data_IF_142071598105
#
_entry.id   IF_142071598105
#
_cell.length_a   1.000
_cell.length_b   1.000
_cell.length_c   1.000
_cell.angle_alpha   90.00
_cell.angle_beta   90.00
_cell.angle_gamma   90.00
#
_symmetry.space_group_name_H-M   'P 1'
#
loop_
_entity.id
_entity.type
_entity.pdbx_description
1 polymer ?
#
# COMPACT_ATOMS: atom_id res chain seq x y z
N UNK A 1 5.35 -11.15 -18.33
CA UNK A 1 6.27 -12.23 -18.12
C UNK A 1 6.83 -12.63 -16.46
N UNK A 2 7.29 -12.24 -16.24
CA UNK A 2 7.53 -12.68 -14.72
C UNK A 2 6.54 -13.28 -13.63
N UNK A 3 5.48 -13.02 -13.17
CA UNK A 3 3.77 -13.20 -13.21
C UNK A 3 3.64 -14.60 -13.52
N UNK A 4 3.57 -14.85 -14.91
CA UNK A 4 3.51 -15.80 -15.71
C UNK A 4 4.42 -16.53 -15.37
N UNK A 5 5.53 -16.81 -15.33
CA UNK A 5 6.41 -17.91 -15.60
C UNK A 5 6.79 -18.33 -13.75
N UNK A 6 6.56 -17.36 -12.92
CA UNK A 6 5.84 -17.87 -11.53
C UNK A 6 5.27 -18.98 -11.63
N UNK A 7 3.65 -18.72 -12.10
CA UNK A 7 2.69 -19.69 -12.04
C UNK A 7 2.74 -20.59 -12.93
N UNK A 8 3.21 -20.68 -14.11
CA UNK A 8 3.74 -21.69 -14.95
C UNK A 8 4.85 -22.73 -14.36
N UNK A 9 5.69 -22.22 -13.38
CA UNK A 9 6.83 -23.31 -12.78
C UNK A 9 5.76 -24.28 -11.67
N UNK A 10 4.89 -23.58 -10.89
CA UNK A 10 4.02 -23.94 -9.50
C UNK A 10 3.57 -23.55 -9.55
N UNK A 11 1.89 -23.80 -10.29
CA UNK A 11 0.92 -22.82 -9.59
C UNK A 11 0.54 -22.45 -8.31
N UNK A 12 0.40 -23.07 -7.31
CA UNK A 12 -0.08 -22.85 -6.16
C UNK A 12 0.94 -21.91 -5.39
N UNK A 13 2.34 -22.38 -5.58
CA UNK A 13 3.16 -21.55 -5.30
C UNK A 13 3.96 -20.54 -6.21
N UNK A 14 3.98 -20.60 -7.60
CA UNK A 14 3.91 -19.62 -7.91
C UNK A 14 3.30 -18.55 -7.91
N UNK A 15 1.82 -18.37 -6.93
CA UNK A 15 0.73 -17.24 -7.08
C UNK A 15 1.12 -16.94 -5.82
N UNK A 16 1.04 -17.41 -4.90
CA UNK A 16 1.94 -17.50 -3.51
C UNK A 16 3.32 -16.06 -3.90
N UNK A 17 4.01 -16.58 -4.76
CA UNK A 17 5.19 -15.63 -4.87
C UNK A 17 5.40 -14.45 -5.70
N UNK A 18 3.99 -14.66 -6.87
CA UNK A 18 3.80 -13.73 -7.55
C UNK A 18 2.75 -12.17 -6.77
N UNK A 19 1.96 -13.02 -5.19
CA UNK A 19 1.28 -12.36 -4.34
C UNK A 19 2.33 -11.26 -3.78
N UNK A 20 3.57 -12.26 -3.54
CA UNK A 20 4.42 -10.72 -2.97
C UNK A 20 4.81 -9.38 -3.37
N UNK A 21 4.02 -9.41 -4.86
CA UNK A 21 4.72 -8.03 -5.43
C UNK A 21 3.49 -6.92 -5.76
N UNK A 22 2.27 -7.60 -4.65
CA UNK A 22 1.07 -6.46 -4.58
C UNK A 22 1.46 -5.26 -3.73
N UNK A 23 3.06 -4.71 -3.96
CA UNK A 23 2.39 -3.35 -3.56
C UNK A 23 2.04 -2.51 -4.06
N UNK A 24 1.37 -2.42 -5.61
CA UNK A 24 0.61 -1.62 -5.80
C UNK A 24 -0.56 -2.46 -6.77
N UNK A 25 -1.48 -1.44 -7.10
CA UNK A 25 -2.74 -1.80 -6.87
C UNK A 25 -3.17 -2.42 -8.34
N UNK A 26 -1.83 -1.88 -9.70
CA UNK A 26 -1.90 -2.59 -10.54
C UNK A 26 -1.29 -3.96 -10.98
N UNK A 27 -0.63 -4.43 -9.86
CA UNK A 27 -0.41 -5.45 -9.95
C UNK A 27 -0.88 -7.18 -9.94
N UNK A 28 -1.76 -7.50 -8.70
CA UNK A 28 -2.62 -8.36 -8.43
C UNK A 28 -3.75 -8.76 -9.85
N UNK A 29 -4.21 -7.50 -10.66
CA UNK A 29 -5.27 -7.94 -12.01
C UNK A 29 -3.82 -8.69 -12.88
N UNK A 30 -2.70 -8.76 -12.57
CA UNK A 30 -2.12 -9.60 -13.58
C UNK A 30 -1.63 -11.08 -13.40
N UNK A 31 -1.97 -10.97 -12.02
CA UNK A 31 -2.48 -12.79 -11.98
C UNK A 31 -3.46 -13.74 -12.28
N UNK A 32 -2.89 -14.72 -13.13
CA UNK A 32 -3.96 -15.06 -13.49
C UNK A 32 -4.88 -15.99 -12.97
N UNK A 33 -5.89 -16.41 -12.06
CA UNK A 33 -6.52 -17.70 -11.66
C UNK A 33 -7.12 -18.34 -12.76
N UNK A 34 -7.68 -17.89 -13.54
CA UNK A 34 -8.58 -18.23 -14.33
C UNK A 34 -8.31 -19.95 -14.61
N UNK A 35 -7.24 -20.76 -14.82
CA UNK A 35 -6.33 -21.63 -14.43
C UNK A 35 -6.76 -22.90 -13.72
N UNK A 36 -6.87 -21.95 -12.14
CA UNK A 36 -7.31 -22.95 -11.10
C UNK A 36 -8.35 -23.47 -10.86
N UNK A 37 -8.55 -24.81 -10.33
CA UNK A 37 -9.69 -24.86 -10.02
C UNK A 37 -10.48 -24.64 -8.57
N UNK A 38 -11.66 -24.64 -8.79
CA UNK A 38 -12.39 -24.37 -7.30
C UNK A 38 -11.74 -24.94 -6.05
N UNK A 39 -11.36 -25.76 -6.19
CA UNK A 39 -10.38 -26.36 -4.83
C UNK A 39 -8.62 -25.70 -4.71
N UNK A 40 -8.29 -25.50 -5.35
CA UNK A 40 -6.92 -25.35 -5.82
C UNK A 40 -7.16 -23.49 -5.27
N UNK A 41 -8.54 -22.78 -5.79
CA UNK A 41 -8.63 -21.62 -5.35
C UNK A 41 -8.92 -21.16 -3.41
N UNK A 42 -9.71 -22.02 -3.10
CA UNK A 42 -10.30 -22.20 -1.86
C UNK A 42 -9.11 -22.67 -1.29
N UNK A 43 -8.43 -23.28 -1.16
CA UNK A 43 -7.07 -23.84 -0.91
C UNK A 43 -5.93 -22.84 -0.55
N UNK A 44 -5.70 -22.08 -1.73
CA UNK A 44 -5.11 -20.70 -1.70
C UNK A 44 -5.57 -19.83 -0.90
N UNK A 45 -6.50 -19.56 -1.08
CA UNK A 45 -7.01 -18.44 0.08
C UNK A 45 -7.14 -18.47 1.51
N UNK A 46 -7.68 -19.97 1.91
CA UNK A 46 -7.99 -20.64 3.32
C UNK A 46 -5.80 -20.44 3.50
N UNK A 47 -5.07 -20.83 3.09
CA UNK A 47 -3.71 -20.89 3.63
C UNK A 47 -3.33 -19.41 3.73
N UNK A 48 -3.36 -18.84 2.78
CA UNK A 48 -3.14 -16.89 2.53
C UNK A 48 -4.07 -15.86 4.15
N UNK A 49 -5.62 -16.39 4.27
CA UNK A 49 -6.38 -15.99 5.75
C UNK A 49 -5.14 -16.84 6.39
N UNK A 50 -5.28 -17.74 7.18
CA UNK A 50 -4.18 -18.13 7.89
C UNK A 50 -2.73 -17.89 7.99
N UNK A 51 -1.90 -18.04 7.39
CA UNK A 51 -0.46 -17.71 7.08
C UNK A 51 -0.10 -16.78 6.04
N UNK A 52 -0.79 -16.19 5.71
CA UNK A 52 -0.39 -15.43 4.41
C UNK A 52 0.10 -13.90 5.10
N UNK A 53 1.40 -13.28 4.35
CA UNK A 53 1.60 -12.16 4.53
C UNK A 53 0.89 -10.79 4.74
N UNK A 54 1.20 -9.80 5.08
CA UNK A 54 -0.23 -8.79 5.16
C UNK A 54 -0.14 -8.19 3.01
N UNK A 55 1.13 -7.93 3.19
CA UNK A 55 0.96 -7.74 1.31
C UNK A 55 0.03 -8.72 0.53
N UNK A 56 0.45 -10.11 0.56
CA UNK A 56 -0.08 -11.26 -0.15
C UNK A 56 -1.60 -11.24 0.08
N UNK A 57 -2.35 -11.03 1.55
CA UNK A 57 -3.65 -10.97 1.64
C UNK A 57 -3.95 -9.75 1.02
N UNK A 58 -3.42 -8.46 1.00
CA UNK A 58 -4.10 -7.28 0.22
C UNK A 58 -4.10 -7.41 -1.43
N UNK A 59 -3.19 -8.25 -2.16
CA UNK A 59 -3.39 -8.71 -3.16
C UNK A 59 -4.29 -9.27 -3.57
N UNK A 60 -4.68 -10.83 -2.47
CA UNK A 60 -5.42 -11.23 -2.54
C UNK A 60 -6.80 -11.27 -2.80
N UNK A 61 -7.48 -10.31 -1.25
CA UNK A 61 -8.39 -9.37 -1.52
C UNK A 61 -9.04 -8.93 -2.79
N UNK A 62 -7.99 -8.15 -2.89
CA UNK A 62 -8.52 -7.14 -4.46
C UNK A 62 -8.43 -8.09 -5.27
N UNK A 63 -7.70 -9.53 -5.62
CA UNK A 63 -7.88 -10.30 -6.62
C UNK A 63 -9.18 -11.20 -6.40
N UNK A 64 -9.79 -11.49 -5.17
CA UNK A 64 -10.77 -12.21 -5.05
C UNK A 64 -12.05 -11.74 -5.37
N UNK A 65 -11.91 -10.22 -4.83
CA UNK A 65 -13.24 -9.84 -5.14
C UNK A 65 -13.28 -8.93 -6.34
N UNK A 66 -12.19 -9.00 -7.78
CA UNK A 66 -12.33 -9.41 -9.11
C UNK A 66 -12.97 -10.73 -9.69
N UNK A 67 -13.22 -11.73 -8.92
CA UNK A 67 -13.75 -13.05 -9.41
C UNK A 67 -14.66 -13.49 -8.64
N UNK A 68 -15.00 -12.96 -7.50
CA UNK A 68 -16.35 -13.84 -6.32
C UNK A 68 -17.30 -13.80 -7.22
N UNK A 69 -18.05 -13.54 -8.16
CA UNK A 69 -19.39 -13.57 -8.70
C UNK A 69 -18.90 -15.26 -9.83
N UNK A 70 -17.53 -15.70 -9.82
CA UNK A 70 -17.29 -17.00 -10.40
C UNK A 70 -16.80 -18.11 -9.11
N UNK A 71 -16.38 -17.24 -8.15
CA UNK A 71 -15.48 -18.39 -6.99
C UNK A 71 -16.31 -18.13 -5.88
N UNK A 72 -17.35 -18.47 -5.72
CA UNK A 72 -18.14 -17.57 -4.11
C UNK A 72 -17.61 -18.78 -2.75
N UNK A 73 -16.82 -19.31 -3.15
CA UNK A 73 -16.83 -19.92 -2.12
C UNK A 73 -15.10 -20.14 -0.90
N UNK A 74 -14.34 -19.00 -1.67
CA UNK A 74 -13.33 -18.28 -1.49
C UNK A 74 -13.69 -16.85 -0.40
N UNK A 75 -15.29 -16.98 0.03
CA UNK A 75 -16.10 -15.70 0.65
C UNK A 75 -15.15 -15.76 2.03
N UNK A 76 -15.33 -17.12 2.82
CA UNK A 76 -14.80 -16.65 3.69
C UNK A 76 -13.41 -16.24 4.47
N UNK A 77 -12.42 -16.89 3.41
CA UNK A 77 -11.40 -16.40 3.72
C UNK A 77 -11.41 -14.98 2.87
N UNK A 78 -11.78 -14.33 1.94
CA UNK A 78 -11.92 -13.06 1.82
C UNK A 78 -12.43 -12.27 3.31
N UNK A 79 -13.50 -12.50 3.63
CA UNK A 79 -13.85 -11.65 4.71
C UNK A 79 -12.84 -11.80 5.96
N UNK A 80 -12.31 -12.54 6.36
CA UNK A 80 -10.93 -13.59 7.47
C UNK A 80 -10.31 -12.17 7.31
N UNK A 81 -9.41 -12.59 6.15
CA UNK A 81 -8.63 -11.67 5.48
C UNK A 81 -8.64 -9.95 5.80
N UNK A 82 -9.98 -9.21 5.37
CA UNK A 82 -10.65 -8.07 5.33
C UNK A 82 -10.43 -7.82 7.23
N UNK A 83 -11.08 -8.57 7.87
CA UNK A 83 -11.17 -8.49 9.19
C UNK A 83 -10.18 -8.66 9.99
N UNK A 84 -8.78 -9.12 9.63
CA UNK A 84 -7.47 -9.33 10.30
C UNK A 84 -7.04 -8.07 10.01
N UNK A 85 -6.84 -7.41 8.50
CA UNK A 85 -6.40 -6.40 8.24
C UNK A 85 -7.20 -4.93 9.10
N UNK A 86 -8.13 -4.54 8.74
CA UNK A 86 -9.14 -3.91 9.89
C UNK A 86 -9.23 -3.50 11.49
N UNK A 87 -8.70 -5.00 11.89
CA UNK A 87 -8.47 -5.29 13.33
C UNK A 87 -7.16 -5.04 14.06
N UNK A 88 -6.01 -5.09 12.88
CA UNK A 88 -4.60 -4.93 13.52
C UNK A 88 -4.49 -3.41 14.16
N UNK A 89 -4.87 -3.48 15.38
CA UNK A 89 -4.32 -2.42 16.23
C UNK A 89 -2.75 -2.13 15.93
N UNK A 90 -2.31 -0.82 15.83
CA UNK A 90 -0.86 -0.60 14.96
C UNK A 90 -0.07 -0.33 15.83
N UNK A 91 -0.88 0.01 17.54
CA UNK A 91 0.23 0.30 18.91
C UNK A 91 0.63 -1.28 19.08
N UNK A 92 -0.52 -2.29 19.11
CA UNK A 92 0.06 -3.65 19.66
C UNK A 92 1.51 -4.17 19.15
N UNK A 93 2.16 -4.47 20.04
CA UNK A 93 3.44 -5.37 19.98
C UNK A 93 3.26 -6.62 19.35
N UNK A 94 2.31 -6.96 19.05
CA UNK A 94 1.71 -8.31 18.11
C UNK A 94 1.38 -7.80 16.46
N UNK A 95 1.27 -6.26 16.46
CA UNK A 95 0.49 -5.47 14.96
C UNK A 95 1.36 -6.21 13.85
N UNK A 96 1.29 -6.67 12.79
CA UNK A 96 1.75 -7.38 12.10
C UNK A 96 1.89 -5.90 11.08
N UNK A 97 0.88 -4.97 11.07
CA UNK A 97 1.11 -3.41 10.44
C UNK A 97 3.02 -3.09 11.29
N UNK A 98 2.95 -3.64 12.44
CA UNK A 98 4.41 -2.84 12.73
C UNK A 98 5.62 -3.70 12.51
N UNK A 99 5.51 -4.94 12.01
CA UNK A 99 6.15 -6.27 11.60
C UNK A 99 6.48 -5.91 10.16
N UNK A 100 5.98 -5.42 9.25
CA UNK A 100 6.20 -5.37 8.01
C UNK A 100 6.78 -3.64 7.80
N UNK A 101 6.03 -2.81 8.61
CA UNK A 101 7.05 -1.63 8.73
C UNK A 101 8.74 -1.97 8.84
N UNK A 102 8.76 -2.56 9.94
CA UNK A 102 9.76 -2.99 10.83
C UNK A 102 11.00 -4.00 9.42
N UNK A 103 10.57 -4.58 9.10
CA UNK A 103 11.11 -5.67 8.17
C UNK A 103 10.92 -4.69 7.12
N UNK A 104 10.30 -4.35 6.53
CA UNK A 104 10.89 -2.87 5.09
C UNK A 104 11.78 -2.31 5.29
N UNK A 105 11.49 -1.59 6.59
CA UNK A 105 13.06 -0.74 7.03
C UNK A 105 14.25 -1.90 7.02
N UNK A 106 14.49 -2.84 7.28
CA UNK A 106 15.27 -3.40 7.77
C UNK A 106 16.08 -3.69 6.33
N UNK A 107 15.36 -4.82 5.36
CA UNK A 107 15.21 -5.49 4.23
C UNK A 107 16.01 -3.95 3.38
N UNK A 108 15.75 -3.02 3.10
CA UNK A 108 15.59 -1.70 2.56
C UNK A 108 16.77 -1.44 2.84
N UNK A 109 17.29 -1.40 4.22
CA UNK A 109 18.31 -0.71 4.71
C UNK A 109 19.68 -1.27 4.83
N UNK A 110 19.01 -2.68 4.44
CA UNK A 110 20.61 -3.85 4.00
C UNK A 110 20.95 -3.86 2.63
N UNK A 111 19.74 -3.64 1.41
CA UNK A 111 19.69 -3.60 0.51
C UNK A 111 20.44 -2.02 -0.12
N UNK A 112 20.43 -1.28 0.93
CA UNK A 112 21.17 -0.06 0.42
C UNK A 112 22.51 -0.04 0.85
N UNK A 113 22.86 -0.10 2.17
CA UNK A 113 24.18 -0.62 2.77
C UNK A 113 25.13 -1.63 1.67
N UNK A 114 24.14 -2.24 1.13
CA UNK A 114 25.11 -3.71 0.43
C UNK A 114 24.99 -3.10 -0.94
N UNK A 115 24.37 -2.05 -1.25
CA UNK A 115 24.40 -1.18 -2.86
C UNK A 115 23.45 -2.46 -3.69
N UNK A 116 23.06 -3.53 -3.18
CA UNK A 116 22.26 -4.53 -4.28
C UNK A 116 21.51 -3.16 -4.97
N UNK A 117 20.42 -3.49 -6.16
CA UNK A 117 19.76 -2.73 -7.32
C UNK A 117 20.45 -1.22 -6.93
N UNK A 118 21.78 -0.66 -6.60
CA UNK A 118 21.75 0.61 -6.68
C UNK A 118 21.58 1.76 -7.42
N UNK A 119 21.43 0.69 -9.08
CA UNK A 119 21.43 1.20 -10.78
C UNK A 119 20.02 0.97 -11.09
N UNK A 120 19.18 0.78 -9.80
CA UNK A 120 17.48 0.45 -10.32
C UNK A 120 16.67 1.92 -9.68
N UNK A 121 15.70 2.11 -10.47
CA UNK A 121 14.66 3.14 -10.20
C UNK A 121 14.34 2.80 -8.36
N UNK A 122 14.03 3.98 -7.54
CA UNK A 122 13.96 3.11 -6.80
C UNK A 122 12.28 2.50 -6.03
N UNK A 123 11.71 3.15 -7.06
CA UNK A 123 10.41 1.76 -7.45
C UNK A 123 10.60 0.30 -7.54
N UNK A 124 11.16 0.21 -8.22
CA UNK A 124 11.78 -1.12 -8.63
C UNK A 124 12.71 -1.82 -7.27
N UNK A 125 13.05 -1.08 -6.68
CA UNK A 125 14.41 -1.12 -4.98
C UNK A 125 13.03 -2.12 -4.03
N UNK A 126 12.19 -0.75 -4.46
CA UNK A 126 11.17 -0.82 -3.26
C UNK A 126 10.26 -1.74 -3.68
N UNK A 127 9.90 -2.47 -4.48
CA UNK A 127 8.91 -3.24 -4.70
C UNK A 127 9.71 -4.57 -4.61
N UNK A 128 11.14 -5.04 -4.52
CA UNK A 128 11.70 -6.02 -4.72
C UNK A 128 12.11 -5.80 -3.25
N UNK A 129 11.82 -4.93 -2.10
CA UNK A 129 12.16 -4.87 -0.50
C UNK A 129 11.03 -5.06 0.09
N UNK A 130 10.16 -4.86 0.03
CA UNK A 130 9.08 -5.02 0.03
C UNK A 130 8.30 -6.27 0.22
N UNK A 131 8.47 -7.04 -1.68
CA UNK A 131 8.50 -8.60 -1.29
C UNK A 131 8.96 -9.30 -0.86
N UNK A 132 10.47 -8.93 -0.35
CA UNK A 132 11.23 -9.89 0.57
C UNK A 132 11.11 -9.46 2.35
N UNK A 133 10.30 -8.42 2.36
CA UNK A 133 9.97 -8.34 3.67
C UNK A 133 8.75 -8.72 4.17
N UNK A 134 8.16 -8.91 3.04
CA UNK A 134 6.38 -9.57 3.31
C UNK A 134 6.82 -11.21 3.03
N UNK A 135 7.73 -11.92 2.56
CA UNK A 135 8.37 -13.10 2.05
C UNK A 135 8.51 -13.41 3.98
N UNK A 136 9.81 -12.36 4.41
CA UNK A 136 10.27 -12.83 5.85
C UNK A 136 9.02 -12.98 6.78
N UNK A 137 8.32 -11.88 6.70
CA UNK A 137 6.61 -11.95 7.65
C UNK A 137 6.10 -13.21 7.52
N UNK A 138 6.14 -13.82 6.48
CA UNK A 138 5.43 -15.09 6.49
C UNK A 138 5.54 -16.15 6.72
N UNK A 139 7.46 -16.04 6.69
CA UNK A 139 7.78 -16.72 7.52
C UNK A 139 7.87 -16.91 9.06
N UNK A 140 7.94 -15.59 9.48
CA UNK A 140 7.73 -15.76 10.96
C UNK A 140 6.43 -16.16 12.17
N UNK A 141 5.25 -15.56 10.67
CA UNK A 141 4.07 -16.17 11.04
C UNK A 141 3.99 -17.64 10.75
N UNK A 142 4.52 -18.45 10.36
CA UNK A 142 4.82 -19.91 10.57
C UNK A 142 5.40 -20.93 11.74
N UNK A 143 6.31 -19.72 12.34
CA UNK A 143 7.07 -20.15 13.47
C UNK A 143 6.66 -19.71 15.27
N UNK A 144 6.95 -20.33 16.12
CA UNK A 144 6.60 -19.69 17.15
C UNK A 144 7.74 -18.77 18.14
N UNK A 145 7.55 -17.29 17.35
CA UNK A 145 8.73 -16.02 17.58
C UNK A 145 7.93 -15.13 18.38
N UNK A 146 8.81 -14.37 19.32
CA UNK A 146 8.52 -12.95 19.71
C UNK A 146 8.45 -12.51 18.77
N UNK A 147 7.33 -11.48 17.94
CA UNK A 147 7.02 -11.18 17.11
C UNK A 147 7.16 -9.76 17.67
N UNK A 148 6.81 -9.35 19.36
CA UNK A 148 7.05 -7.84 19.57
C UNK A 148 8.49 -7.35 19.64
N UNK A 149 9.67 -8.71 20.36
CA UNK A 149 10.92 -8.22 20.33
C UNK A 149 11.54 -8.34 19.21
N UNK A 150 11.05 -9.52 18.71
CA UNK A 150 11.83 -9.12 16.83
C UNK A 150 11.72 -7.91 16.33
N UNK A 151 10.31 -7.08 16.40
CA UNK A 151 9.40 -5.73 15.67
C UNK A 151 10.83 -5.29 16.12
N UNK A 152 11.29 -4.84 17.23
CA UNK A 152 12.16 -3.99 18.28
C UNK A 152 13.15 -3.73 17.65
N UNK A 153 14.04 -4.90 17.65
CA UNK A 153 15.27 -5.55 16.78
C UNK A 153 15.45 -5.10 15.55
N UNK A 154 14.26 -5.76 14.68
CA UNK A 154 14.55 -5.35 13.22
C UNK A 154 14.44 -3.53 13.28
N UNK A 155 13.49 -3.01 13.72
CA UNK A 155 13.33 -1.48 13.86
C UNK A 155 14.79 -0.90 13.86
N UNK A 156 15.49 -1.17 15.13
CA UNK A 156 16.64 -0.76 15.83
C UNK A 156 18.19 -0.96 14.55
N UNK A 157 17.97 -1.68 13.85
CA UNK A 157 19.29 -2.24 12.76
C UNK A 157 19.44 -1.60 11.81
N UNK A 158 18.51 -1.13 10.93
CA UNK A 158 18.63 -0.29 9.83
C UNK A 158 17.87 1.22 9.62
N UNK A 159 17.30 1.27 10.14
CA UNK A 159 16.48 2.93 10.24
C UNK A 159 17.33 3.94 9.54
N UNK A 160 18.57 4.02 10.13
CA UNK A 160 19.38 5.20 9.35
C UNK A 160 19.50 5.06 7.75
N UNK A 161 20.15 4.02 7.35
CA UNK A 161 20.18 3.61 5.97
C UNK A 161 18.97 3.59 5.28
N UNK A 162 17.80 3.09 5.15
CA UNK A 162 16.37 3.25 4.75
C UNK A 162 16.23 4.48 4.68
N UNK A 163 16.13 5.36 5.97
CA UNK A 163 16.27 6.93 5.88
C UNK A 163 16.84 8.04 4.84
N UNK A 164 18.37 7.64 4.88
CA UNK A 164 19.27 8.21 3.87
C UNK A 164 18.72 7.95 2.66
N UNK A 165 18.68 6.56 2.63
CA UNK A 165 18.39 6.12 1.26
C UNK A 165 17.05 6.85 0.24
N UNK A 166 16.21 6.72 1.15
CA UNK A 166 14.61 7.07 0.97
C UNK A 166 14.91 8.82 0.43
N UNK A 167 15.53 9.19 1.79
CA UNK A 167 15.75 10.97 1.16
C UNK A 167 16.50 11.20 -0.23
N UNK A 168 17.41 10.43 -0.56
CA UNK A 168 17.90 10.57 -1.75
C UNK A 168 17.21 9.96 -3.01
N UNK A 169 16.24 9.36 -2.69
CA UNK A 169 15.40 8.53 -3.74
C UNK A 169 14.19 9.94 -3.91
N UNK A 170 13.78 10.99 -3.15
CA UNK A 170 12.43 12.36 -3.02
C UNK A 170 13.33 12.94 -4.29
N UNK A 171 14.67 12.45 -4.87
CA UNK A 171 15.14 13.36 -6.58
C UNK A 171 14.06 12.96 -7.40
N UNK A 172 13.75 11.70 -7.60
CA UNK A 172 13.19 11.00 -8.75
C UNK A 172 11.29 10.56 -8.32
N UNK A 173 11.57 10.51 -6.89
CA UNK A 173 9.59 10.24 -6.69
C UNK A 173 9.62 10.77 -5.18
N UNK A 174 9.39 12.23 -5.75
CA UNK A 174 9.16 13.55 -4.47
C UNK A 174 8.09 12.74 -3.13
N UNK A 175 7.27 12.45 -3.83
CA UNK A 175 5.99 12.23 -2.82
C UNK A 175 6.14 11.05 -1.87
N UNK A 176 6.96 10.21 -1.98
CA UNK A 176 7.17 9.10 -1.00
C UNK A 176 7.65 9.40 -0.50
N UNK A 177 7.42 9.60 0.92
CA UNK A 177 8.13 9.86 2.20
C UNK A 177 8.66 8.90 2.70
N UNK A 178 10.01 8.62 3.64
CA UNK A 178 10.55 7.57 4.26
C UNK A 178 9.49 7.56 5.71
N UNK A 179 8.29 8.02 5.68
CA UNK A 179 7.41 8.58 7.06
C UNK A 179 6.14 7.87 6.49
N UNK A 180 6.10 7.02 5.14
CA UNK A 180 5.04 6.90 4.66
C UNK A 180 5.19 4.98 4.77
N UNK A 181 6.32 4.75 5.14
CA UNK A 181 6.48 3.45 5.64
C UNK A 181 6.14 3.36 7.76
N UNK A 182 5.30 3.90 8.13
CA UNK A 182 4.47 3.90 9.15
C UNK A 182 3.60 3.11 9.34
N UNK A 183 3.63 2.03 10.61
CA UNK A 183 2.39 1.04 10.79
C UNK A 183 1.04 1.66 10.01
N UNK A 184 0.84 3.03 10.79
CA UNK A 184 -0.54 3.51 10.48
C UNK A 184 -0.25 3.88 9.16
N UNK A 185 0.48 4.49 8.39
CA UNK A 185 0.28 4.64 6.67
C UNK A 185 0.16 3.56 6.43
N UNK A 186 1.16 2.70 6.32
CA UNK A 186 0.59 1.08 5.44
C UNK A 186 -0.33 0.89 5.73
N UNK A 187 -1.17 0.88 7.19
CA UNK A 187 -2.91 0.07 7.24
C UNK A 187 -4.06 0.79 6.38
N UNK A 188 -3.22 2.44 6.27
CA UNK A 188 -4.50 3.29 6.17
C UNK A 188 -4.24 3.13 4.15
N UNK A 189 -3.30 2.70 3.65
CA UNK A 189 -2.92 2.66 2.68
C UNK A 189 -3.80 1.22 1.94
N UNK A 190 -4.03 0.29 2.89
CA UNK A 190 -4.23 -1.04 2.59
C UNK A 190 -5.47 -1.42 2.70
N UNK A 191 -6.76 -0.16 3.87
CA UNK A 191 -7.69 0.10 3.57
C UNK A 191 -8.33 0.93 2.81
N UNK A 192 -7.64 1.83 2.07
CA UNK A 192 -7.82 2.24 0.64
C UNK A 192 -7.87 1.46 -0.17
N UNK A 193 -6.86 0.69 -0.36
CA UNK A 193 -7.15 0.05 -1.65
C UNK A 193 -8.00 -0.97 -1.64
N UNK A 194 -8.14 -2.03 -0.72
CA UNK A 194 -9.51 -2.90 -0.63
C UNK A 194 -11.06 -1.55 -0.78
N UNK A 195 -11.13 -0.55 -0.10
CA UNK A 195 -12.23 -0.09 -0.16
C UNK A 195 -12.21 0.61 -2.07
N UNK A 196 -11.26 0.65 -2.91
CA UNK A 196 -11.03 0.79 -3.87
C UNK A 196 -11.76 -0.31 -4.89
N UNK A 197 -11.20 -1.36 -4.46
CA UNK A 197 -11.07 -3.15 -5.19
C UNK A 197 -12.67 -3.21 -4.78
N UNK A 198 -13.28 -3.02 -3.77
CA UNK A 198 -14.51 -3.44 -3.44
C UNK A 198 -15.26 -2.53 -4.32
N UNK A 199 -15.05 -1.24 -4.53
CA UNK A 199 -15.92 -0.17 -5.01
C UNK A 199 -15.80 -0.55 -6.60
N UNK A 200 -15.02 -0.75 -7.05
CA UNK A 200 -14.41 -1.12 -8.72
C UNK A 200 -15.17 -2.64 -8.81
N UNK A 201 -15.20 -3.17 -8.21
CA UNK A 201 -16.24 -5.10 -8.39
C UNK A 201 -17.30 -4.91 -7.15
N UNK A 202 -18.35 -3.90 -7.08
CA UNK A 202 -18.88 -3.84 -6.18
C UNK A 202 -20.18 -4.75 -6.64
N UNK A 203 -20.63 -4.93 -8.57
CA UNK A 203 -21.53 -5.81 -8.83
C UNK A 203 -21.48 -7.51 -8.99
N UNK A 204 -19.88 -7.30 -8.61
CA UNK A 204 -19.21 -8.91 -8.55
C UNK A 204 -19.92 -9.45 -7.46
N UNK A 205 -19.34 -8.55 -6.54
CA UNK A 205 -20.22 -9.11 -4.69
C UNK A 205 -21.30 -9.18 -4.37
N UNK A 206 -21.94 -10.80 -4.43
CA UNK A 206 -23.10 -10.90 -4.11
C UNK A 206 -22.96 -11.51 -2.86
N UNK A 207 -22.17 -11.72 -1.98
CA UNK A 207 -22.55 -11.61 0.06
C UNK A 207 -22.34 -10.44 -0.04
N UNK A 208 -23.53 -10.34 1.35
CA UNK A 208 -23.80 -9.00 2.04
C UNK A 208 -22.95 -8.84 3.05
N UNK A 209 -22.34 -10.02 3.65
CA UNK A 209 -21.24 -9.40 4.68
C UNK A 209 -20.32 -8.65 3.99
N UNK A 210 -19.22 -9.39 3.02
CA UNK A 210 -18.35 -8.29 2.18
C UNK A 210 -18.76 -6.85 1.85
N UNK A 211 -19.97 -6.48 1.70
CA UNK A 211 -20.46 -5.37 1.07
C UNK A 211 -20.84 -4.61 2.34
N UNK A 212 -20.86 -5.14 3.91
CA UNK A 212 -21.25 -4.53 5.15
C UNK A 212 -19.53 -4.24 5.27
N UNK A 213 -18.92 -4.86 5.40
CA UNK A 213 -17.42 -4.74 5.61
C UNK A 213 -16.45 -3.42 4.66
N UNK A 214 -17.18 -3.25 3.22
CA UNK A 214 -16.09 -2.90 2.44
C UNK A 214 -16.95 -1.72 1.64
N UNK A 215 -18.45 -1.63 1.82
CA UNK A 215 -19.16 -0.53 1.07
C UNK A 215 -20.18 0.49 2.15
N UNK A 216 -20.33 -0.30 3.22
CA UNK A 216 -20.96 0.66 4.31
C UNK A 216 -19.86 1.62 4.80
N UNK A 217 -21.16 2.46 5.61
CA UNK A 217 -20.59 3.51 6.24
C UNK A 217 -20.61 3.42 7.91
N UNK A 218 -20.44 2.06 8.65
CA UNK A 218 -20.91 1.87 9.58
C UNK A 218 -19.45 1.45 10.45
N UNK A 219 -19.40 1.18 11.72
CA UNK A 219 -18.28 1.53 12.78
C UNK A 219 -17.31 -0.07 11.86
N UNK A 220 -18.10 -1.02 12.01
CA UNK A 220 -17.56 -2.15 11.52
C UNK A 220 -17.09 -2.20 10.02
N UNK A 221 -17.37 -1.45 9.15
CA UNK A 221 -16.73 -1.20 7.95
C UNK A 221 -15.68 -0.85 7.47
N UNK A 222 -14.65 -1.13 7.26
CA UNK A 222 -12.94 -0.70 6.80
C UNK A 222 -12.99 1.32 6.09
N UNK A 223 -14.79 1.42 5.83
CA UNK A 223 -14.62 2.72 5.29
C UNK A 223 -14.60 3.99 6.49
N UNK A 224 -15.23 3.55 7.85
CA UNK A 224 -15.03 4.18 8.55
C UNK A 224 -13.70 4.57 9.18
N UNK A 225 -12.63 3.58 8.87
CA UNK A 225 -11.16 3.77 8.98
C UNK A 225 -10.64 4.55 8.24
N UNK A 226 -11.18 4.97 6.90
CA UNK A 226 -10.90 5.73 6.16
C UNK A 226 -10.11 7.71 6.62
N UNK A 227 -9.66 7.51 6.76
CA UNK A 227 -9.29 8.74 7.98
C UNK A 227 -8.85 9.70 6.88
N UNK A 228 -8.96 11.07 5.68
CA UNK A 228 -8.34 11.88 5.31
C UNK A 228 -7.30 12.85 6.07
N UNK A 229 -5.90 12.20 5.60
CA UNK A 229 -5.62 12.11 4.11
C UNK A 229 -4.99 10.62 3.86
N UNK A 230 -4.71 9.98 5.09
CA UNK A 230 -3.95 8.85 5.43
C UNK A 230 -3.97 8.14 3.96
N UNK A 231 -5.27 7.03 3.40
CA UNK A 231 -5.97 6.49 2.36
C UNK A 231 -5.00 6.76 0.88
N UNK A 232 -5.12 8.26 0.65
CA UNK A 232 -4.88 9.19 -0.21
C UNK A 232 -3.59 9.64 -0.44
N UNK A 233 -2.43 9.29 0.60
CA UNK A 233 -1.66 9.51 0.07
C UNK A 233 -1.09 8.01 -1.18
N UNK A 234 0.38 8.51 -1.81
CA UNK A 234 0.83 7.90 -2.29
C UNK A 234 1.14 6.50 -1.74
N UNK A 235 0.87 5.73 -2.37
CA UNK A 235 1.79 4.41 -1.97
C UNK A 235 2.63 3.90 -2.39
N UNK A 236 3.52 3.14 -1.80
CA UNK A 236 4.98 2.51 -1.59
C UNK A 236 5.71 3.02 -3.13
N UNK A 237 5.20 2.39 -4.25
CA UNK A 237 5.73 2.21 -5.69
C UNK A 237 5.41 3.98 -6.39
N UNK A 238 4.09 4.84 -5.71
CA UNK A 238 3.72 5.89 -6.67
C UNK A 238 4.16 7.35 -6.16
N UNK A 239 5.54 7.11 -5.95
CA UNK A 239 5.98 8.28 -5.61
C UNK A 239 6.61 9.35 -6.35
N UNK A 240 6.92 8.60 -7.76
CA UNK A 240 7.26 9.48 -9.48
C UNK A 240 5.68 9.47 -10.12
N UNK A 241 4.75 8.75 -9.58
CA UNK A 241 3.54 8.94 -10.27
C UNK A 241 2.51 10.24 -10.20
N UNK A 242 1.91 10.92 -11.33
CA UNK A 242 1.33 12.55 -10.87
C UNK A 242 -0.16 11.53 -10.56
N UNK A 243 -1.18 11.55 -9.68
CA UNK A 243 -2.31 11.67 -9.30
C UNK A 243 -2.99 12.06 -10.22
N UNK A 244 -3.89 10.98 -10.48
CA UNK A 244 -5.19 11.12 -11.50
C UNK A 244 -6.18 11.82 -10.69
N UNK A 245 -6.54 12.04 -10.08
CA UNK A 245 -7.34 13.16 -8.95
C UNK A 245 -7.38 14.18 -9.10
N UNK A 246 -8.72 15.40 -10.07
CA UNK A 246 -8.17 16.96 -10.11
C UNK A 246 -8.31 17.53 -8.74
N UNK A 247 -7.78 18.10 -8.55
CA UNK A 247 -7.83 19.38 -7.65
C UNK A 247 -9.62 19.69 -7.50
N UNK A 248 -10.27 20.06 -6.76
CA UNK A 248 -11.19 20.64 -5.91
C UNK A 248 -11.48 21.87 -6.32
N UNK A 249 -12.50 22.39 -7.13
CA UNK A 249 -12.70 23.74 -6.83
C UNK A 249 -12.22 24.96 -5.82
N UNK A 250 -12.78 24.62 -4.72
CA UNK A 250 -12.57 25.07 -3.68
C UNK A 250 -11.39 25.15 -2.65
N UNK A 251 -10.30 24.41 -3.20
CA UNK A 251 -8.83 24.05 -3.17
C UNK A 251 -7.50 24.94 -4.00
N UNK A 252 -8.70 24.79 -5.36
CA UNK A 252 -8.32 25.40 -6.15
C UNK A 252 -7.95 26.85 -5.95
N UNK A 253 -9.26 27.62 -6.01
CA UNK A 253 -9.43 28.90 -5.60
C UNK A 253 -8.96 29.51 -4.05
N UNK A 254 -8.65 28.68 -3.61
CA UNK A 254 -8.19 28.76 -1.97
C UNK A 254 -6.31 29.10 -2.54
N UNK A 255 -5.40 28.44 -2.87
CA UNK A 255 -4.62 28.18 -3.39
C UNK A 255 -4.32 29.56 -4.37
N UNK A 256 -5.02 29.76 -5.26
CA UNK A 256 -4.78 31.04 -6.11
C UNK A 256 -4.61 32.08 -5.28
N UNK A 257 -5.81 32.40 -4.44
CA UNK A 257 -5.90 33.11 -3.47
C UNK A 257 -5.07 33.54 -2.21
N UNK A 258 -4.36 32.82 -1.73
CA UNK A 258 -3.10 32.50 -0.92
C UNK A 258 -1.94 33.16 -1.58
N UNK A 259 -1.53 32.39 -2.80
CA UNK A 259 -0.11 32.77 -3.81
C UNK A 259 -0.38 33.97 -3.90
N UNK A 260 -1.61 34.97 -4.90
CA UNK A 260 -1.61 35.85 -5.18
C UNK A 260 -1.45 37.19 -4.08
N UNK A 261 -1.43 37.28 -2.69
CA UNK A 261 -1.41 38.28 -1.64
C UNK A 261 -0.46 39.02 -2.01
N UNK A 262 -0.33 40.20 -1.80
CA UNK A 262 0.84 41.13 -2.37
C UNK A 262 2.17 40.86 -1.12
N UNK A 263 1.25 40.34 0.08
CA UNK A 263 2.29 39.68 1.66
C UNK A 263 2.54 38.67 1.46
N UNK A 264 3.37 37.39 1.51
CA UNK A 264 3.42 36.32 1.45
C UNK A 264 4.45 35.93 2.38
N UNK A 265 3.70 34.76 3.41
CA UNK A 265 4.35 33.77 4.33
C UNK A 265 4.46 32.76 3.91
N UNK A 266 5.13 31.69 5.12
CA UNK A 266 5.54 30.60 4.64
C UNK A 266 3.81 29.30 4.33
N UNK A 267 2.65 30.14 5.16
CA UNK A 267 1.69 29.44 5.32
C UNK A 267 1.00 29.50 4.05
N UNK A 268 1.31 30.63 2.95
CA UNK A 268 0.67 31.21 1.62
C UNK A 268 0.74 29.41 0.89
N UNK A 269 1.74 28.78 1.09
CA UNK A 269 2.46 28.00 0.19
C UNK A 269 1.55 26.16 1.05
N UNK A 270 1.00 26.29 1.74
CA UNK A 270 0.51 24.93 2.72
C UNK A 270 -0.68 24.32 1.65
N UNK A 271 -1.78 25.33 1.37
CA UNK A 271 -2.83 24.63 0.19
C UNK A 271 -1.83 24.07 -0.76
N UNK A 272 -1.36 24.26 -1.25
CA UNK A 272 -0.23 23.86 -2.70
C UNK A 272 0.59 22.60 -2.08
N UNK A 273 1.29 22.64 -1.34
CA UNK A 273 2.41 21.26 -0.31
C UNK A 273 1.51 20.68 -0.67
N UNK A 274 -0.03 20.67 0.46
CA UNK A 274 -0.48 19.30 0.80
C UNK A 274 -1.69 18.49 -0.08
N UNK A 275 -1.90 19.44 -0.75
CA UNK A 275 -2.34 19.08 -2.46
C UNK A 275 -1.23 18.32 -3.35
N UNK A 276 -0.30 18.79 -3.21
CA UNK A 276 0.32 17.77 -4.29
C UNK A 276 0.80 16.74 -4.14
N UNK A 277 0.42 16.16 -3.12
CA UNK A 277 0.69 14.72 -2.86
C UNK A 277 -0.37 13.83 -3.47
N UNK A 278 -1.59 14.49 -3.08
CA UNK A 278 -2.87 13.81 -3.02
C UNK A 278 -3.73 14.43 -4.61
N UNK A 279 -3.66 15.25 -5.18
CA UNK A 279 -4.14 15.89 -6.14
C UNK A 279 -2.90 15.67 -8.04
N UNK A 280 -3.83 16.48 -9.39
CA UNK A 280 -3.02 16.55 -9.51
C UNK A 280 -3.09 17.93 -10.28
N UNK A 281 -1.90 18.67 -9.64
CA UNK A 281 -2.08 20.64 -9.54
C UNK A 281 -1.94 20.67 -11.38
N UNK A 282 -2.43 21.66 -11.75
CA UNK A 282 -2.22 22.80 -12.92
C UNK A 282 -0.99 23.35 -12.97
N UNK A 283 -0.03 23.32 -13.79
CA UNK A 283 0.69 23.67 -14.42
C UNK A 283 1.21 25.13 -13.88
N UNK A 284 -0.04 26.27 -13.79
CA UNK A 284 -0.11 27.43 -13.41
C UNK A 284 0.28 27.73 -12.07
N UNK A 285 -0.14 26.36 -11.21
CA UNK A 285 0.53 26.89 -9.64
C UNK A 285 1.82 26.50 -9.33
N UNK A 286 2.72 26.26 -10.40
CA UNK A 286 4.39 25.78 -10.29
C UNK A 286 4.58 27.69 -10.58
N UNK A 287 4.07 28.19 -11.58
CA UNK A 287 4.52 29.52 -11.87
C UNK A 287 4.14 30.34 -10.96
N UNK A 288 2.80 30.74 -9.83
CA UNK A 288 2.41 31.36 -9.17
C UNK A 288 3.23 31.22 -7.78
N UNK A 289 3.80 29.86 -7.59
CA UNK A 289 4.59 29.74 -6.59
C UNK A 289 6.01 30.74 -6.76
N UNK A 290 6.02 30.34 -7.48
CA UNK A 290 8.10 31.33 -8.01
C UNK A 290 7.20 32.16 -8.25
N UNK A 291 6.48 33.26 -8.84
CA UNK A 291 6.75 34.55 -8.81
C UNK A 291 5.72 34.82 -7.13
N UNK A 292 5.60 34.17 -5.99
CA UNK A 292 5.30 34.09 -4.91
C UNK A 292 6.13 34.21 -3.83
N UNK A 293 7.69 33.34 -4.68
CA UNK A 293 8.77 33.32 -3.94
C UNK A 293 9.59 34.63 -4.77
N UNK A 294 9.29 35.35 -5.08
CA UNK A 294 10.51 36.21 -5.82
C UNK A 294 10.06 37.55 -5.16
N UNK A 295 8.49 37.94 -4.48
CA UNK A 295 8.11 38.79 -3.69
C UNK A 295 8.92 38.81 -2.15
#
# INVERSE_FOLDING_TARGET
AHIAELIAWKPNEGTKLALLLSAHSSIPPQIDLDRASSDELQTLFDDLDKRGDRLSQLGAIELGLSIFDRHPQIEAAIIGMIQQIRDDDTDSANSRFRLLSALAVLVEGEVSRAKTLAGKPPFWRRLATIAQASLIERCICSFPVDVGGFTEWAHSGRGQQFYLQTLCDLRLEPKWMPDFISPEQLKAEFIGRIANAAQRHKNKIASQDIKELTLAEDEGSIRHQMNFPMPFLPGPLEGGIAPDIPLPPDLESSIDEALSKESIDWKSFIGLINSALIFKLDPKFADLAVEALQR
#
